data_IF_480114458296
#
_entry.id   IF_480114458296
#
_cell.length_a   1.000
_cell.length_b   1.000
_cell.length_c   1.000
_cell.angle_alpha   90.00
_cell.angle_beta   90.00
_cell.angle_gamma   90.00
#
_symmetry.space_group_name_H-M   'P 1'
#
loop_
_entity.id
_entity.type
_entity.pdbx_description
1 polymer ?
#
# COMPACT_ATOMS: atom_id res chain seq x y z
N UNK A 1 -14.74 -2.30 -46.51
CA UNK A 1 -14.77 -2.10 -45.42
C UNK A 1 -15.15 -3.06 -44.50
N UNK A 2 -14.03 -3.62 -44.07
CA UNK A 2 -14.56 -5.21 -43.11
C UNK A 2 -14.10 -4.60 -41.76
N UNK A 3 -15.43 -5.12 -40.65
CA UNK A 3 -15.11 -4.31 -39.47
C UNK A 3 -13.84 -4.77 -38.90
N UNK A 4 -13.43 -3.64 -37.98
CA UNK A 4 -12.49 -3.96 -36.87
C UNK A 4 -12.76 -3.59 -36.06
N UNK A 5 -13.61 -4.08 -35.06
CA UNK A 5 -14.56 -4.34 -34.05
C UNK A 5 -14.56 -5.44 -32.91
N UNK A 6 -13.90 -6.51 -33.67
CA UNK A 6 -13.28 -8.09 -32.86
C UNK A 6 -12.51 -8.35 -32.19
N UNK A 7 -11.33 -7.11 -32.23
CA UNK A 7 -9.98 -7.25 -31.42
C UNK A 7 -9.75 -6.89 -30.23
N UNK A 8 -10.74 -5.86 -29.69
CA UNK A 8 -11.01 -4.89 -28.74
C UNK A 8 -11.59 -5.98 -27.20
N UNK A 9 -12.04 -7.28 -27.45
CA UNK A 9 -12.82 -7.71 -26.67
C UNK A 9 -12.07 -8.99 -26.06
N UNK A 10 -11.02 -9.03 -26.47
CA UNK A 10 -10.08 -10.42 -25.51
C UNK A 10 -9.10 -10.54 -24.88
N UNK A 11 -8.79 -8.56 -24.18
CA UNK A 11 -7.74 -8.37 -23.19
C UNK A 11 -8.37 -8.77 -21.80
N UNK A 12 -9.54 -8.50 -21.56
CA UNK A 12 -10.04 -8.15 -20.14
C UNK A 12 -10.88 -9.86 -19.78
N UNK A 13 -10.96 -10.73 -20.46
CA UNK A 13 -11.09 -12.17 -20.03
C UNK A 13 -10.59 -13.12 -19.34
N UNK A 14 -9.51 -12.72 -18.90
CA UNK A 14 -7.92 -13.73 -18.46
C UNK A 14 -7.97 -13.02 -17.14
N UNK A 15 -8.72 -12.66 -16.14
CA UNK A 15 -8.30 -12.32 -15.26
C UNK A 15 -9.33 -13.02 -13.60
N UNK A 16 -8.49 -14.57 -14.11
CA UNK A 16 -10.04 -15.31 -13.01
C UNK A 16 -9.45 -15.31 -11.59
N UNK A 17 -9.77 -13.80 -11.19
CA UNK A 17 -10.21 -13.98 -9.67
C UNK A 17 -11.15 -14.69 -9.11
N UNK A 18 -11.94 -15.74 -9.36
CA UNK A 18 -12.96 -16.54 -9.35
C UNK A 18 -12.04 -18.26 -8.91
N UNK A 19 -11.32 -18.14 -9.10
CA UNK A 19 -10.82 -19.68 -9.20
C UNK A 19 -9.51 -19.51 -7.61
N UNK A 20 -9.26 -18.84 -7.46
CA UNK A 20 -8.03 -18.96 -6.33
C UNK A 20 -8.74 -18.66 -5.02
N UNK A 21 -9.19 -19.71 -4.06
CA UNK A 21 -9.43 -20.04 -2.77
C UNK A 21 -8.41 -19.60 -2.11
N UNK A 22 -7.09 -19.57 -2.08
CA UNK A 22 -6.43 -18.59 -1.08
C UNK A 22 -6.43 -17.05 -0.65
N UNK A 23 -7.07 -16.66 -2.66
CA UNK A 23 -6.93 -15.44 -2.89
C UNK A 23 -8.12 -15.10 -1.67
N UNK A 24 -9.31 -15.84 -2.04
CA UNK A 24 -11.02 -15.76 -1.12
C UNK A 24 -10.51 -15.52 0.29
N UNK A 25 -9.87 -16.63 0.33
CA UNK A 25 -9.78 -16.69 2.79
C UNK A 25 -8.93 -15.10 2.81
N UNK A 26 -7.90 -14.93 1.80
CA UNK A 26 -7.19 -13.87 2.14
C UNK A 26 -7.87 -12.61 1.95
N UNK A 27 -8.49 -12.34 1.10
CA UNK A 27 -9.69 -11.25 1.03
C UNK A 27 -9.99 -11.48 2.04
N UNK A 28 -11.12 -12.52 2.79
CA UNK A 28 -12.03 -12.21 3.67
C UNK A 28 -11.57 -12.07 4.95
N UNK A 29 -10.00 -12.68 5.69
CA UNK A 29 -9.26 -12.48 6.49
C UNK A 29 -8.42 -10.68 6.29
N UNK A 30 -8.71 -10.10 5.40
CA UNK A 30 -8.35 -8.80 5.40
C UNK A 30 -9.79 -7.70 5.77
N UNK A 31 -10.40 -8.54 4.60
CA UNK A 31 -11.77 -7.71 5.42
C UNK A 31 -12.20 -7.39 7.05
N UNK A 32 -11.88 -8.69 7.21
CA UNK A 32 -12.32 -9.01 8.96
C UNK A 32 -11.29 -8.22 10.03
N UNK A 33 -10.31 -8.01 9.40
CA UNK A 33 -9.42 -7.39 9.98
C UNK A 33 -9.23 -5.72 9.89
N UNK A 34 -9.59 -5.40 8.66
CA UNK A 34 -10.07 -3.89 8.59
C UNK A 34 -11.07 -3.44 9.18
N UNK A 35 -12.38 -4.32 9.55
CA UNK A 35 -13.69 -4.07 10.20
C UNK A 35 -13.18 -4.03 11.47
N UNK A 36 -12.14 -4.46 12.68
CA UNK A 36 -12.13 -4.30 13.41
C UNK A 36 -11.15 -3.14 14.08
N UNK A 37 -10.69 -2.70 13.05
CA UNK A 37 -9.58 -1.19 12.79
C UNK A 37 -10.45 0.08 12.96
N UNK A 38 -11.81 -0.03 12.72
CA UNK A 38 -12.49 1.05 13.23
C UNK A 38 -11.97 2.24 13.77
N UNK A 39 -12.00 3.50 13.03
CA UNK A 39 -11.43 4.69 14.24
C UNK A 39 -9.82 4.75 14.25
N UNK A 40 -9.21 3.87 14.10
CA UNK A 40 -7.62 3.94 14.27
C UNK A 40 -7.41 4.50 13.38
N UNK A 41 -5.73 5.08 13.17
CA UNK A 41 -5.03 5.76 11.96
C UNK A 41 -3.59 4.67 11.99
N UNK A 42 -3.40 4.50 11.02
CA UNK A 42 -2.20 3.55 10.08
C UNK A 42 -1.48 4.39 9.72
N UNK A 43 0.02 3.43 9.73
CA UNK A 43 0.66 3.81 9.22
C UNK A 43 1.49 2.89 8.17
N UNK A 44 1.55 3.68 6.84
CA UNK A 44 1.71 2.77 5.46
C UNK A 44 3.10 2.80 5.67
N UNK A 45 3.97 2.03 5.32
CA UNK A 45 5.69 2.26 5.26
C UNK A 45 5.77 1.09 3.75
N UNK A 46 5.89 2.19 2.68
CA UNK A 46 6.53 1.99 1.46
C UNK A 46 8.27 1.43 1.33
N UNK A 47 8.72 1.22 0.30
CA UNK A 47 10.22 1.21 -0.03
C UNK A 47 10.81 2.45 -0.33
N UNK A 48 12.12 2.60 0.50
CA UNK A 48 12.44 3.87 0.50
C UNK A 48 12.48 4.73 -0.62
N UNK A 49 12.89 3.99 -1.92
CA UNK A 49 12.82 4.17 -3.67
C UNK A 49 11.41 3.64 -4.15
N UNK A 50 10.46 4.90 -3.93
CA UNK A 50 9.25 3.60 -4.05
C UNK A 50 8.86 3.85 -5.85
N UNK A 51 9.06 2.89 -6.53
CA UNK A 51 8.29 2.41 -7.56
C UNK A 51 6.75 2.98 -7.87
N UNK A 52 6.44 2.86 -9.27
CA UNK A 52 4.97 2.92 -9.21
C UNK A 52 3.91 2.10 -8.99
N UNK A 53 4.63 0.42 -8.26
CA UNK A 53 4.10 -0.60 -7.67
C UNK A 53 3.58 -0.45 -6.10
N UNK A 54 4.95 0.07 -5.64
CA UNK A 54 4.87 0.10 -4.12
C UNK A 54 3.94 1.74 -3.87
N UNK A 55 3.70 2.93 -4.74
CA UNK A 55 3.07 4.03 -4.79
C UNK A 55 1.44 3.86 -4.97
N UNK A 56 1.09 2.72 -6.09
CA UNK A 56 -0.22 2.53 -6.20
C UNK A 56 -1.03 1.57 -5.39
N UNK A 57 0.31 0.89 -4.58
CA UNK A 57 0.02 -0.08 -3.53
C UNK A 57 -0.67 0.56 -2.23
N UNK A 58 0.07 1.59 -1.91
CA UNK A 58 0.36 2.11 -0.92
C UNK A 58 -1.32 3.04 -1.40
N UNK A 59 -1.74 4.03 -2.24
CA UNK A 59 -2.92 4.26 -2.43
C UNK A 59 -3.95 3.30 -2.88
N UNK A 60 -3.37 2.44 -2.88
CA UNK A 60 -5.26 1.17 -3.19
C UNK A 60 -5.25 0.87 -1.35
N UNK A 61 -4.65 0.69 -0.46
CA UNK A 61 -4.66 0.39 0.66
C UNK A 61 -5.29 1.27 1.43
N UNK A 62 -4.71 2.73 0.91
CA UNK A 62 -5.50 3.73 1.60
C UNK A 62 -6.72 4.10 1.13
N UNK A 63 -7.31 3.75 -0.05
CA UNK A 63 -8.69 3.98 -0.24
C UNK A 63 -9.47 2.64 0.28
N UNK A 64 -9.23 1.83 0.35
CA UNK A 64 -9.76 0.34 0.94
C UNK A 64 -9.73 0.83 2.19
N UNK A 65 -9.17 1.05 2.92
CA UNK A 65 -8.85 1.45 4.54
C UNK A 65 -9.96 2.77 4.86
N UNK A 66 -10.05 4.08 4.03
CA UNK A 66 -11.19 4.49 3.89
C UNK A 66 -12.68 4.55 4.25
N UNK A 67 -13.27 3.10 3.20
CA UNK A 67 -14.17 2.55 3.55
C UNK A 67 -14.49 1.95 5.07
N UNK A 68 -13.04 2.07 5.87
CA UNK A 68 -13.42 1.34 7.45
C UNK A 68 -13.11 2.61 8.34
N UNK A 69 -13.22 3.37 7.99
CA UNK A 69 -13.05 5.13 8.69
C UNK A 69 -11.47 5.22 9.37
N UNK A 70 -10.75 4.14 8.47
CA UNK A 70 -9.69 4.42 9.31
C UNK A 70 -8.49 5.47 8.06
N UNK A 71 -7.92 6.31 9.49
CA UNK A 71 -7.42 7.05 8.43
C UNK A 71 -5.91 6.34 8.41
N UNK A 72 -5.30 6.72 7.31
CA UNK A 72 -3.90 5.98 6.43
C UNK A 72 -3.30 7.12 5.88
N UNK A 73 -1.79 7.41 6.96
CA UNK A 73 -0.35 8.17 6.46
C UNK A 73 0.61 7.09 5.56
N UNK A 74 0.61 7.10 4.11
CA UNK A 74 1.71 6.84 3.35
C UNK A 74 3.21 7.25 3.58
N UNK A 75 3.81 6.89 4.29
CA UNK A 75 5.51 6.86 4.17
C UNK A 75 6.75 6.45 3.40
N UNK A 76 7.59 6.96 3.19
CA UNK A 76 8.69 6.54 2.43
C UNK A 76 10.05 7.30 3.11
N UNK A 77 10.93 6.98 3.03
CA UNK A 77 12.57 7.24 4.10
C UNK A 77 13.58 7.87 2.80
N UNK A 78 13.96 7.33 1.55
CA UNK A 78 14.46 7.73 0.40
C UNK A 78 14.20 8.83 -0.29
N UNK A 79 13.79 8.86 -1.35
CA UNK A 79 13.74 9.73 -2.68
C UNK A 79 13.04 8.88 -3.64
N UNK A 80 11.81 9.69 -4.18
CA UNK A 80 11.04 9.36 -5.45
C UNK A 80 12.33 9.81 -6.55
N UNK A 81 12.72 8.92 -7.18
CA UNK A 81 13.82 9.27 -8.15
C UNK A 81 13.30 9.19 -9.37
N UNK A 82 12.65 8.66 -10.14
CA UNK A 82 12.31 9.11 -11.31
C UNK A 82 11.02 9.53 -11.49
N UNK A 83 11.25 10.81 -12.43
CA UNK A 83 10.47 12.29 -12.68
C UNK A 83 9.21 11.16 -13.41
N UNK A 84 8.91 10.03 -13.87
CA UNK A 84 7.59 9.23 -14.34
C UNK A 84 6.91 9.44 -13.14
N UNK A 85 7.43 8.79 -12.05
CA UNK A 85 6.67 8.57 -10.82
C UNK A 85 6.56 9.85 -9.73
N UNK A 86 7.03 11.23 -9.77
CA UNK A 86 6.97 12.17 -9.75
C UNK A 86 6.01 12.50 -10.20
N UNK A 87 5.72 12.81 -11.34
CA UNK A 87 4.77 12.98 -12.29
C UNK A 87 3.39 12.28 -11.49
N UNK A 88 3.32 11.27 -11.67
CA UNK A 88 2.46 10.05 -10.98
C UNK A 88 2.05 10.13 -9.37
N UNK A 89 2.59 10.71 -8.89
CA UNK A 89 2.21 11.64 -7.49
C UNK A 89 1.57 12.30 -7.50
N UNK A 90 2.17 13.75 -8.38
CA UNK A 90 2.08 14.41 -8.66
C UNK A 90 0.23 14.71 -9.17
N UNK A 91 -0.04 14.13 -10.46
CA UNK A 91 -0.82 13.96 -11.14
C UNK A 91 -2.14 13.37 -10.36
N UNK A 92 -1.91 12.56 -9.44
CA UNK A 92 -2.68 11.48 -8.47
C UNK A 92 -3.15 12.00 -7.75
N UNK A 93 -2.29 13.46 -6.98
CA UNK A 93 -2.68 14.17 -5.45
C UNK A 93 -2.33 13.40 -4.19
N UNK A 94 -1.67 12.79 -4.76
CA UNK A 94 -1.04 11.83 -3.62
C UNK A 94 -0.63 11.74 -2.23
N UNK A 95 -1.05 12.23 -1.10
CA UNK A 95 -0.12 12.60 -0.14
C UNK A 95 1.18 11.27 0.45
N UNK A 96 2.16 11.04 0.29
CA UNK A 96 3.07 10.89 0.39
C UNK A 96 4.37 11.60 1.32
N UNK A 97 4.58 11.00 2.61
CA UNK A 97 5.42 11.51 3.38
C UNK A 97 6.86 11.45 3.77
N UNK A 98 7.95 12.04 3.38
CA UNK A 98 8.94 11.71 3.24
C UNK A 98 8.78 11.42 5.11
N UNK A 99 9.71 10.23 5.79
CA UNK A 99 9.96 9.82 6.91
C UNK A 99 10.98 10.95 7.54
N UNK A 100 10.98 11.23 8.45
CA UNK A 100 12.42 11.83 9.49
C UNK A 100 12.06 11.32 10.76
N UNK A 101 13.51 11.87 11.29
CA UNK A 101 13.60 11.42 12.83
C UNK A 101 12.50 12.33 13.31
N UNK A 102 11.83 13.42 12.93
CA UNK A 102 10.85 14.37 13.95
C UNK A 102 9.23 13.58 13.86
N UNK A 103 8.90 12.64 12.74
CA UNK A 103 7.98 12.43 12.60
C UNK A 103 7.24 11.57 13.64
N UNK A 104 5.79 12.11 14.13
CA UNK A 104 4.75 11.63 15.45
C UNK A 104 4.79 9.86 14.56
N UNK A 105 5.06 9.44 15.47
CA UNK A 105 4.64 7.96 15.24
C UNK A 105 3.55 7.56 16.65
N UNK A 106 3.43 8.14 17.52
CA UNK A 106 2.43 7.91 18.46
C UNK A 106 0.72 8.12 18.24
N UNK A 107 1.01 8.20 17.31
CA UNK A 107 -0.50 8.94 17.00
C UNK A 107 -1.31 7.38 15.91
N UNK A 108 -0.06 6.56 15.62
CA UNK A 108 -0.45 5.74 14.73
C UNK A 108 -0.81 4.10 15.57
N UNK A 109 -1.61 3.48 15.50
CA UNK A 109 -2.60 2.48 16.04
C UNK A 109 -1.21 0.73 15.54
N UNK A 110 -1.30 1.00 14.58
CA UNK A 110 -0.94 -0.22 13.40
C UNK A 110 0.18 0.08 12.23
N UNK A 111 1.15 -0.53 11.93
CA UNK A 111 2.06 -0.42 10.85
C UNK A 111 1.30 -1.76 9.91
N UNK A 112 1.51 -1.01 8.78
CA UNK A 112 1.28 -1.39 7.20
C UNK A 112 2.53 -1.40 6.30
N UNK A 113 3.23 -2.57 6.10
CA UNK A 113 4.31 -3.21 5.43
C UNK A 113 3.68 -3.18 3.98
N UNK A 114 3.83 -2.64 3.05
CA UNK A 114 3.80 -2.71 1.63
C UNK A 114 4.86 -2.63 0.50
N UNK A 115 5.12 -3.16 -0.49
CA UNK A 115 6.49 -3.53 -1.18
C UNK A 115 7.15 -2.98 -0.60
N UNK A 116 7.63 -3.67 0.25
CA UNK A 116 8.77 -4.07 1.07
C UNK A 116 9.42 -5.15 2.09
N UNK A 117 10.98 -5.17 1.60
CA UNK A 117 11.39 -6.20 1.47
C UNK A 117 12.59 -6.04 3.30
N UNK A 118 11.82 -4.69 4.00
CA UNK A 118 12.55 -4.68 5.22
C UNK A 118 14.33 -4.46 5.43
N UNK A 119 14.62 -4.64 4.35
CA UNK A 119 15.77 -3.97 4.11
C UNK A 119 16.49 -2.30 4.08
N UNK A 120 15.52 -1.61 3.41
CA UNK A 120 15.58 -0.40 2.87
C UNK A 120 15.03 0.76 3.94
N UNK A 121 13.96 -0.10 4.51
CA UNK A 121 13.58 1.00 5.89
C UNK A 121 14.03 0.90 6.92
N UNK A 122 14.81 0.23 7.91
CA UNK A 122 15.41 -0.26 9.14
C UNK A 122 15.20 0.76 9.71
N UNK A 123 15.69 2.11 10.10
CA UNK A 123 15.58 3.54 10.96
C UNK A 123 14.10 3.16 11.30
N UNK A 124 12.75 3.22 10.39
CA UNK A 124 11.85 3.38 10.59
C UNK A 124 11.12 2.28 11.43
N UNK A 125 11.13 0.81 10.74
CA UNK A 125 11.09 -0.12 11.39
C UNK A 125 11.42 0.10 12.87
N UNK A 126 12.98 0.34 13.58
CA UNK A 126 13.60 -0.21 14.63
C UNK A 126 12.73 1.21 15.60
N UNK A 127 12.19 2.32 14.94
CA UNK A 127 11.08 3.45 16.10
C UNK A 127 9.82 3.50 15.88
N UNK A 128 9.22 2.31 15.21
CA UNK A 128 7.73 1.93 15.49
C UNK A 128 8.01 0.33 16.62
N UNK A 129 9.17 -0.22 16.34
CA UNK A 129 9.29 -0.97 17.62
C UNK A 129 9.52 -0.60 18.90
N UNK A 130 10.41 0.30 18.73
CA UNK A 130 10.56 1.02 20.17
C UNK A 130 9.51 1.43 20.71
N UNK A 131 8.08 1.95 20.12
CA UNK A 131 7.23 2.85 20.61
C UNK A 131 6.05 1.13 20.99
N UNK A 132 6.36 -0.22 19.89
CA UNK A 132 5.51 -1.27 20.02
C UNK A 132 4.24 -0.93 19.43
N UNK A 133 4.23 -0.18 18.31
CA UNK A 133 3.54 -0.03 17.57
C UNK A 133 3.19 -1.69 16.83
N UNK A 134 2.24 -2.16 16.94
CA UNK A 134 1.99 -3.70 16.21
C UNK A 134 2.30 -3.27 14.56
N UNK A 135 2.63 -4.55 13.63
CA UNK A 135 2.77 -4.97 12.58
C UNK A 135 1.49 -5.61 12.11
N UNK A 136 0.23 -4.94 11.58
CA UNK A 136 -0.69 -5.62 11.21
C UNK A 136 -0.81 -6.31 9.80
N UNK A 137 -0.02 -5.78 8.72
CA UNK A 137 -0.56 -6.34 7.45
C UNK A 137 1.17 -6.47 7.00
N UNK A 138 1.34 -7.37 6.02
CA UNK A 138 2.69 -7.01 5.28
C UNK A 138 2.27 -7.63 3.86
N UNK A 139 2.18 -7.24 2.43
CA UNK A 139 2.14 -7.42 1.46
C UNK A 139 2.98 -7.46 0.56
N UNK A 140 3.48 -8.49 -0.11
CA UNK A 140 4.51 -8.51 -0.99
C UNK A 140 4.61 -9.20 -1.78
N UNK A 141 5.18 -8.85 -3.09
CA UNK A 141 5.38 -10.24 -4.23
C UNK A 141 6.93 -10.45 -4.44
N UNK A 142 7.73 -10.24 -3.49
CA UNK A 142 8.73 -10.93 -3.83
C UNK A 142 9.15 -12.15 -3.38
N UNK A 143 10.39 -12.86 -3.33
CA UNK A 143 10.85 -14.12 -3.17
C UNK A 143 11.76 -14.28 -1.87
#
# INVERSE_FOLDING_TARGET
>A
MKDDSSQLQSATETIRIDDNDLARKKKDELIGLLSCCKGQKHLVIIQSYPDPDAISTGLAHKIISEQYEIEVDIIYAGLISHPENIALVKLLGIDLRKWDTNFDLKQYHATIFLDNQGTTVGPIIDAVQALKIPELIVVDHHE
#
